data_IF_046876096028
#
_entry.id   IF_046876096028
#
_cell.length_a   1.000
_cell.length_b   1.000
_cell.length_c   1.000
_cell.angle_alpha   90.00
_cell.angle_beta   90.00
_cell.angle_gamma   90.00
#
_symmetry.space_group_name_H-M   'P 1'
#
loop_
_entity.id
_entity.type
_entity.pdbx_description
1 polymer ?
#
# COMPACT_ATOMS: atom_id res chain seq x y z
N UNK A 1 -1.17 56.75 45.27
CA UNK A 1 -2.59 55.92 45.12
C UNK A 1 -2.73 55.19 43.96
N UNK A 2 -2.14 53.87 43.84
CA UNK A 2 -2.88 52.54 43.04
C UNK A 2 -3.61 52.50 41.62
N UNK A 3 -2.53 52.40 40.54
CA UNK A 3 -2.44 52.58 39.36
C UNK A 3 -3.17 50.97 39.16
N UNK A 4 -4.23 49.98 38.48
CA UNK A 4 -4.25 48.83 38.26
C UNK A 4 -4.04 48.53 37.18
N UNK A 5 -3.05 47.56 36.74
CA UNK A 5 -2.79 46.93 34.95
C UNK A 5 -4.27 46.40 35.20
N UNK A 6 -4.58 46.52 34.36
CA UNK A 6 -5.41 45.11 33.50
C UNK A 6 -4.88 45.00 32.15
N UNK A 7 -4.49 43.96 32.30
CA UNK A 7 -3.51 43.05 31.11
C UNK A 7 -4.31 41.57 30.68
N UNK A 8 -4.30 41.36 29.50
CA UNK A 8 -5.11 41.23 28.41
C UNK A 8 -5.70 39.45 28.14
N UNK A 9 -7.25 39.30 29.45
CA UNK A 9 -7.40 38.00 29.63
C UNK A 9 -8.53 37.50 27.65
N UNK A 10 -8.63 38.64 26.68
CA UNK A 10 -9.32 38.66 25.91
C UNK A 10 -8.72 38.07 24.18
N UNK A 11 -7.27 37.53 24.39
CA UNK A 11 -6.66 36.82 23.15
C UNK A 11 -7.05 35.07 23.77
N UNK A 12 -6.90 34.43 24.32
CA UNK A 12 -6.66 33.22 25.06
C UNK A 12 -7.85 32.24 24.42
N UNK A 13 -9.10 32.87 24.23
CA UNK A 13 -10.39 32.24 23.74
C UNK A 13 -10.51 32.34 22.51
N UNK A 14 -9.67 33.27 21.26
CA UNK A 14 -9.79 33.01 20.19
C UNK A 14 -8.94 32.34 18.93
N UNK A 15 -8.16 31.40 19.65
CA UNK A 15 -7.25 30.60 19.44
C UNK A 15 -7.57 29.09 19.09
N UNK A 16 -8.82 29.23 20.27
CA UNK A 16 -9.29 27.49 20.32
C UNK A 16 -10.42 27.46 19.58
N UNK A 17 -11.05 27.90 18.24
CA UNK A 17 -12.47 28.17 17.82
C UNK A 17 -11.50 27.41 16.20
N UNK A 18 -10.27 27.74 15.98
CA UNK A 18 -9.98 27.29 14.51
C UNK A 18 -9.34 25.65 14.75
N UNK A 19 -8.96 25.33 15.90
CA UNK A 19 -8.75 23.82 15.83
C UNK A 19 -9.85 22.93 15.07
N UNK A 20 -10.91 23.06 16.03
CA UNK A 20 -11.82 22.68 15.87
C UNK A 20 -12.52 22.23 14.16
N UNK A 21 -12.35 23.43 13.58
CA UNK A 21 -12.77 23.77 11.65
C UNK A 21 -11.79 22.70 11.14
N UNK A 22 -10.63 22.05 11.72
CA UNK A 22 -9.62 21.64 10.66
C UNK A 22 -9.63 20.35 10.99
N UNK A 23 -10.78 19.34 11.36
CA UNK A 23 -11.23 17.70 11.75
C UNK A 23 -12.28 17.67 10.69
N UNK A 24 -12.79 18.78 9.71
CA UNK A 24 -13.92 18.04 9.05
C UNK A 24 -13.94 17.94 7.69
N UNK A 25 -12.85 17.32 7.25
CA UNK A 25 -12.49 17.01 5.68
C UNK A 25 -11.78 15.47 5.68
N UNK A 26 -12.40 14.34 6.42
CA UNK A 26 -11.93 13.26 6.14
C UNK A 26 -13.35 12.95 5.11
N UNK A 27 -13.20 13.26 3.67
CA UNK A 27 -14.08 12.37 2.83
C UNK A 27 -14.29 10.99 3.21
N UNK A 28 -15.43 10.69 2.52
CA UNK A 28 -15.81 9.25 3.45
C UNK A 28 -15.25 8.28 1.73
N UNK A 29 -14.28 7.56 1.78
CA UNK A 29 -13.44 7.10 0.79
C UNK A 29 -14.95 6.11 0.31
N UNK A 30 -15.21 6.33 -0.69
CA UNK A 30 -15.88 5.62 -1.28
C UNK A 30 -15.55 4.11 -1.37
N UNK A 31 -15.80 2.62 -0.69
CA UNK A 31 -15.29 1.51 -0.47
C UNK A 31 -16.21 0.91 -1.40
N UNK A 32 -15.88 0.60 -3.24
CA UNK A 32 -16.97 -0.25 -3.86
C UNK A 32 -16.80 -1.44 -3.74
N UNK A 33 -17.78 -2.29 -3.99
CA UNK A 33 -18.32 -3.36 -3.42
C UNK A 33 -17.36 -4.81 -3.88
N UNK A 34 -16.92 -4.79 -2.67
CA UNK A 34 -16.01 -6.93 -2.42
C UNK A 34 -16.65 -7.69 -2.32
N UNK A 35 -16.50 -7.99 -3.71
CA UNK A 35 -16.41 -9.15 -4.87
C UNK A 35 -14.71 -10.07 -4.58
N UNK A 36 -14.37 -9.78 -4.21
CA UNK A 36 -12.61 -10.26 -4.69
C UNK A 36 -11.51 -10.12 -3.16
N UNK A 37 -12.36 -9.71 -2.01
CA UNK A 37 -11.73 -9.54 -0.75
C UNK A 37 -10.75 -11.34 -0.30
N UNK A 38 -11.34 -12.01 -0.42
CA UNK A 38 -10.70 -13.65 -0.09
C UNK A 38 -9.80 -13.62 -1.11
N UNK A 39 -9.51 -13.29 -2.64
CA UNK A 39 -8.01 -13.76 -3.16
C UNK A 39 -7.00 -12.84 -2.79
N UNK A 40 -7.54 -11.56 -2.68
CA UNK A 40 -6.51 -10.71 -1.77
C UNK A 40 -6.03 -11.15 -0.95
N UNK A 41 -6.43 -11.36 0.33
CA UNK A 41 -6.67 -11.62 1.58
C UNK A 41 -5.62 -12.76 1.98
N UNK A 42 -5.73 -13.84 0.38
CA UNK A 42 -4.99 -15.06 0.40
C UNK A 42 -3.50 -14.81 -0.38
N UNK A 43 -4.10 -14.11 -1.39
CA UNK A 43 -2.43 -13.51 -1.51
C UNK A 43 -1.55 -12.67 -0.83
N UNK A 44 -2.09 -11.66 0.32
CA UNK A 44 -1.35 -10.75 1.08
C UNK A 44 -0.96 -12.22 2.04
N UNK A 45 -1.53 -13.25 2.48
CA UNK A 45 -1.08 -13.84 3.48
C UNK A 45 -0.02 -15.11 3.24
N UNK A 46 -0.17 -15.45 1.91
CA UNK A 46 0.59 -16.05 1.17
C UNK A 46 2.03 -15.33 1.14
N UNK A 47 1.96 -14.07 0.51
CA UNK A 47 3.42 -13.11 0.32
C UNK A 47 3.73 -12.94 1.64
N UNK A 48 2.77 -12.58 2.62
CA UNK A 48 4.02 -12.68 4.74
C UNK A 48 4.20 -13.70 4.86
N UNK A 49 3.73 -14.73 4.36
CA UNK A 49 3.99 -16.14 4.94
C UNK A 49 5.68 -16.59 4.28
N UNK A 50 5.61 -15.93 3.14
CA UNK A 50 6.87 -15.99 2.35
C UNK A 50 7.73 -14.63 2.84
N UNK A 51 7.92 -14.28 3.42
CA UNK A 51 8.61 -12.96 4.38
C UNK A 51 8.86 -12.07 3.52
N UNK A 52 7.60 -11.77 2.22
CA UNK A 52 7.49 -10.71 1.25
C UNK A 52 7.37 -9.05 1.75
N UNK A 53 7.91 -8.38 2.31
CA UNK A 53 7.03 -7.05 2.80
C UNK A 53 6.60 -6.38 1.63
N UNK A 54 4.92 -6.35 1.57
CA UNK A 54 4.21 -5.65 1.21
C UNK A 54 4.42 -4.10 1.31
N UNK A 55 4.64 -3.33 0.49
CA UNK A 55 5.00 -2.06 0.81
C UNK A 55 3.85 -0.62 0.54
N UNK A 56 3.03 -1.46 -0.02
CA UNK A 56 1.47 -0.88 -0.64
C UNK A 56 0.09 -2.15 -0.26
N UNK A 57 -1.02 -1.25 -0.05
CA UNK A 57 -1.88 -2.13 -0.13
C UNK A 57 -2.09 -2.71 -1.54
N UNK A 58 -2.27 -3.82 -1.83
CA UNK A 58 -2.29 -4.54 -3.32
C UNK A 58 -3.75 -3.89 -4.07
N UNK A 59 -3.68 -3.86 -5.39
CA UNK A 59 -4.45 -2.98 -6.57
C UNK A 59 -4.66 -4.05 -7.24
N UNK A 60 -6.54 -3.78 -6.74
CA UNK A 60 -7.00 -5.14 -8.09
C UNK A 60 -7.57 -4.19 -9.20
N UNK A 61 -7.42 -4.61 -10.72
CA UNK A 61 -7.98 -4.58 -11.59
C UNK A 61 -8.42 -5.92 -11.90
N UNK A 62 -9.33 -6.13 -12.46
CA UNK A 62 -10.52 -7.21 -13.08
C UNK A 62 -9.89 -7.99 -12.49
N UNK A 63 -9.05 -9.30 -13.04
CA UNK A 63 -8.35 -10.53 -12.48
C UNK A 63 -7.07 -10.33 -12.40
N UNK A 64 -6.58 -9.02 -12.28
CA UNK A 64 -4.99 -8.53 -12.16
C UNK A 64 -5.04 -8.70 -10.51
N UNK A 65 -3.83 -8.73 -9.82
CA UNK A 65 -3.36 -8.19 -8.59
C UNK A 65 -1.90 -7.61 -8.46
N UNK A 66 -1.92 -6.56 -8.73
CA UNK A 66 -0.63 -5.59 -8.51
C UNK A 66 -0.23 -4.97 -6.86
N UNK A 67 1.17 -6.25 -7.06
CA UNK A 67 1.79 -5.65 -5.30
C UNK A 67 2.99 -5.08 -5.24
N UNK A 68 3.58 -4.19 -4.42
CA UNK A 68 4.65 -2.86 -4.78
C UNK A 68 5.23 -3.50 -3.14
N UNK A 69 6.40 -4.42 -3.51
CA UNK A 69 7.62 -5.19 -2.80
C UNK A 69 9.15 -4.26 -2.46
N UNK A 70 9.35 -4.00 -1.51
CA UNK A 70 10.82 -3.39 -1.69
C UNK A 70 10.64 -2.65 -2.21
N UNK A 71 9.84 -1.74 -3.11
CA UNK A 71 10.69 -0.99 -4.22
C UNK A 71 10.39 -1.56 -6.18
N UNK A 72 9.52 -3.18 -5.93
CA UNK A 72 9.15 -3.87 -7.38
C UNK A 72 7.88 -3.58 -7.33
N UNK A 73 7.32 -3.68 -8.30
CA UNK A 73 6.22 -3.73 -8.80
C UNK A 73 6.12 -5.38 -9.42
N UNK A 74 5.05 -6.24 -8.61
CA UNK A 74 5.04 -7.09 -9.55
C UNK A 74 3.53 -7.51 -9.47
N UNK A 75 3.10 -8.06 -10.99
CA UNK A 75 1.87 -8.10 -11.19
C UNK A 75 1.31 -9.79 -11.46
N UNK A 76 0.29 -10.17 -10.55
CA UNK A 76 -0.27 -11.57 -10.48
C UNK A 76 -2.11 -11.31 -11.57
N UNK A 77 -1.74 -12.95 -11.82
CA UNK A 77 -3.35 -12.98 -12.43
C UNK A 77 -3.94 -13.95 -11.56
N UNK A 78 -5.43 -13.43 -11.10
CA UNK A 78 -6.15 -14.20 -10.43
C UNK A 78 -6.77 -15.27 -10.85
N UNK A 79 -6.72 -15.83 -12.47
CA UNK A 79 -7.35 -16.64 -12.99
C UNK A 79 -6.11 -17.50 -13.02
N UNK A 80 -5.01 -17.47 -12.16
CA UNK A 80 -3.41 -18.55 -12.31
C UNK A 80 -3.23 -18.98 -10.95
N UNK A 81 -3.06 -20.16 -10.40
CA UNK A 81 -2.59 -20.10 -9.35
C UNK A 81 -1.76 -19.73 -8.56
N UNK A 82 -2.39 -18.96 -7.49
CA UNK A 82 -1.19 -18.17 -6.90
C UNK A 82 0.09 -18.52 -5.89
N UNK A 83 -0.17 -19.99 -5.58
CA UNK A 83 0.97 -20.58 -5.30
C UNK A 83 2.07 -20.74 -6.04
N UNK A 84 1.87 -21.09 -7.10
CA UNK A 84 2.87 -21.17 -8.25
C UNK A 84 3.63 -20.23 -8.69
N UNK A 85 2.95 -18.95 -9.16
CA UNK A 85 2.91 -17.60 -9.06
C UNK A 85 4.20 -16.99 -7.86
N UNK A 86 3.47 -16.81 -6.39
CA UNK A 86 4.55 -17.16 -5.54
C UNK A 86 5.99 -17.86 -5.72
N UNK A 87 6.08 -18.75 -5.85
CA UNK A 87 7.04 -19.80 -6.03
C UNK A 87 8.29 -19.24 -7.22
N UNK A 88 7.11 -19.10 -8.31
CA UNK A 88 7.59 -18.08 -9.42
C UNK A 88 8.90 -16.91 -8.98
N UNK A 89 7.63 -16.30 -8.67
CA UNK A 89 8.36 -15.03 -7.78
C UNK A 89 9.50 -15.11 -6.95
N UNK A 90 10.04 -15.64 -6.34
CA UNK A 90 10.86 -16.42 -5.23
C UNK A 90 12.31 -17.12 -5.97
N UNK A 91 12.05 -17.54 -7.01
CA UNK A 91 12.72 -18.24 -7.61
C UNK A 91 13.51 -16.87 -8.65
N UNK A 92 12.43 -16.36 -9.72
CA UNK A 92 12.94 -15.12 -9.97
C UNK A 92 13.69 -13.96 -8.97
N UNK A 93 13.40 -13.66 -8.11
CA UNK A 93 13.85 -12.46 -7.38
C UNK A 93 15.53 -13.24 -6.46
N UNK A 94 15.59 -14.98 -6.88
CA UNK A 94 17.05 -15.70 -6.03
C UNK A 94 17.67 -15.24 -7.30
N UNK A 95 17.59 -15.60 -8.60
CA UNK A 95 18.52 -15.23 -9.74
C UNK A 95 18.96 -13.61 -9.70
N UNK A 96 17.78 -12.61 -9.74
CA UNK A 96 18.01 -11.85 -9.65
C UNK A 96 19.11 -11.06 -8.60
N UNK A 97 19.25 -11.52 -7.65
CA UNK A 97 20.41 -11.38 -6.43
C UNK A 97 21.87 -11.33 -6.63
N UNK A 98 21.61 -12.69 -7.37
CA UNK A 98 23.18 -13.24 -8.06
C UNK A 98 23.46 -12.42 -9.25
N UNK A 99 22.50 -12.02 -9.85
CA UNK A 99 23.06 -10.51 -11.21
C UNK A 99 23.80 -9.52 -10.44
N UNK A 100 23.45 -9.02 -9.36
CA UNK A 100 23.38 -7.75 -8.99
C UNK A 100 22.70 -6.56 -9.79
N UNK A 101 21.19 -7.35 -10.75
CA UNK A 101 20.72 -6.39 -11.00
C UNK A 101 18.97 -6.12 -10.26
N UNK A 102 18.52 -5.17 -9.76
CA UNK A 102 17.41 -4.75 -9.35
C UNK A 102 16.15 -4.75 -10.52
N UNK A 103 15.30 -5.81 -10.17
CA UNK A 103 14.25 -5.64 -11.39
C UNK A 103 13.40 -4.27 -10.95
N UNK A 104 12.81 -3.27 -11.84
CA UNK A 104 11.97 -2.67 -11.53
C UNK A 104 10.20 -3.14 -11.45
N UNK A 105 10.32 -4.27 -12.42
CA UNK A 105 8.87 -4.70 -12.66
C UNK A 105 9.02 -6.21 -13.03
N UNK A 106 7.64 -6.96 -12.45
CA UNK A 106 8.08 -9.00 -12.88
C UNK A 106 6.54 -8.64 -12.87
N UNK A 107 6.43 -9.28 -14.35
CA UNK A 107 4.91 -9.65 -14.89
C UNK A 107 4.75 -11.23 -14.79
N UNK A 108 3.73 -11.77 -13.73
CA UNK A 108 3.13 -13.08 -14.00
C UNK A 108 2.08 -13.91 -14.31
N UNK A 109 1.65 -12.55 -14.90
CA UNK A 109 -0.28 -12.96 -15.83
C UNK A 109 0.68 -13.79 -16.81
N UNK A 110 1.45 -13.76 -17.80
CA UNK A 110 1.91 -14.30 -18.94
C UNK A 110 2.70 -15.70 -18.89
N UNK A 111 2.68 -16.59 -19.67
CA UNK A 111 3.36 -17.74 -19.36
C UNK A 111 4.96 -18.22 -19.17
N UNK A 112 5.26 -16.81 -19.97
CA UNK A 112 6.51 -16.43 -19.72
C UNK A 112 6.63 -15.20 -18.78
N UNK A 113 8.03 -15.21 -17.60
CA UNK A 113 7.76 -14.11 -16.77
C UNK A 113 8.37 -13.09 -17.46
N UNK A 114 7.98 -11.76 -17.23
CA UNK A 114 8.56 -10.23 -17.80
C UNK A 114 9.24 -9.97 -16.74
N UNK A 115 10.50 -9.58 -17.22
CA UNK A 115 11.49 -8.52 -16.18
C UNK A 115 11.57 -7.53 -16.62
N UNK A 116 11.43 -6.38 -16.02
CA UNK A 116 11.94 -4.92 -16.61
C UNK A 116 13.03 -4.50 -15.58
N UNK A 117 14.10 -3.83 -15.99
CA UNK A 117 15.22 -2.93 -14.92
C UNK A 117 14.95 -1.96 -15.10
#
# INVERSE_FOLDING_TARGET
MSRRLALPIAIIASFLTIIAFLQLTKTPSLRLPIANSSATTELSQILREQNLAISSPLTLTGTTATAFISGLTVFFSLDKDINTQVRTLQLVLGRTKIEARAPKEIDLRYNKVVIRY
#
